data_IF_999032874031
#
_entry.id   IF_999032874031
#
_cell.length_a   1.000
_cell.length_b   1.000
_cell.length_c   1.000
_cell.angle_alpha   90.00
_cell.angle_beta   90.00
_cell.angle_gamma   90.00
#
_symmetry.space_group_name_H-M   'P 1'
#
loop_
_entity.id
_entity.type
_entity.pdbx_description
1 polymer ?
#
# COMPACT_ATOMS: atom_id res chain seq x y z
N UNK A 1 10.91 2.96 37.47
CA UNK A 1 11.84 3.23 36.42
C UNK A 1 11.73 2.21 35.73
N UNK A 2 12.11 0.82 35.94
CA UNK A 2 12.03 -0.45 35.25
C UNK A 2 10.85 -0.98 34.99
N UNK A 3 9.49 -0.68 35.50
CA UNK A 3 8.39 -1.27 34.99
C UNK A 3 8.25 -0.21 33.78
N UNK A 4 8.33 0.61 33.20
CA UNK A 4 8.14 1.49 32.34
C UNK A 4 8.70 1.15 31.56
N UNK A 5 9.98 0.80 31.82
CA UNK A 5 11.04 0.65 30.44
C UNK A 5 10.61 -1.10 29.91
N UNK A 6 10.58 -2.23 30.93
CA UNK A 6 9.71 -3.45 30.41
C UNK A 6 8.38 -3.32 29.93
N UNK A 7 7.43 -2.52 29.90
CA UNK A 7 5.95 -2.32 29.19
C UNK A 7 6.89 -1.41 27.81
N UNK A 8 7.71 -0.92 27.86
CA UNK A 8 7.86 -0.14 26.42
C UNK A 8 8.37 -0.80 25.51
N UNK A 9 9.33 -1.60 26.22
CA UNK A 9 10.55 -2.77 25.63
C UNK A 9 8.55 -4.23 24.73
N UNK A 10 8.27 -4.25 25.71
CA UNK A 10 7.02 -5.60 25.03
C UNK A 10 6.26 -4.97 24.23
N UNK A 11 5.86 -3.54 24.16
CA UNK A 11 4.91 -3.51 23.58
C UNK A 11 5.67 -2.55 21.69
N UNK A 12 6.76 -2.50 22.34
CA UNK A 12 8.04 -2.70 20.74
C UNK A 12 8.30 -4.16 20.32
N UNK A 13 8.41 -4.59 20.56
CA UNK A 13 8.60 -5.99 20.39
C UNK A 13 7.25 -6.37 20.00
N UNK A 14 6.08 -5.68 19.74
CA UNK A 14 4.78 -6.15 18.79
C UNK A 14 5.34 -5.83 17.07
N UNK A 15 5.93 -4.85 17.23
CA UNK A 15 6.36 -4.17 16.10
C UNK A 15 7.40 -4.69 15.34
N UNK A 16 7.10 -5.80 14.55
CA UNK A 16 7.51 -6.75 13.48
C UNK A 16 7.90 -5.92 12.24
N UNK A 17 8.46 -6.48 11.26
CA UNK A 17 9.28 -5.69 10.13
C UNK A 17 7.89 -4.75 9.52
N UNK A 18 6.86 -5.71 9.04
CA UNK A 18 5.42 -5.21 8.15
C UNK A 18 4.81 -4.02 8.60
N UNK A 19 5.04 -3.75 10.24
CA UNK A 19 4.66 -3.05 10.74
C UNK A 19 5.24 -1.71 11.14
N UNK A 20 6.59 -1.50 11.03
CA UNK A 20 8.05 -0.71 10.45
C UNK A 20 7.39 -0.10 9.41
N UNK A 21 7.27 -1.12 8.36
CA UNK A 21 7.35 -0.42 7.04
C UNK A 21 5.94 0.23 6.56
N UNK A 22 4.84 -0.24 7.71
CA UNK A 22 3.67 0.08 7.53
C UNK A 22 3.67 2.11 7.80
N UNK A 23 4.29 1.85 9.27
CA UNK A 23 5.03 3.09 10.01
C UNK A 23 5.15 4.09 8.89
N UNK A 24 7.00 3.40 8.64
CA UNK A 24 7.34 4.39 7.65
C UNK A 24 6.67 4.96 6.84
N UNK A 25 5.24 4.19 6.43
CA UNK A 25 4.83 4.87 4.98
C UNK A 25 3.73 5.54 5.42
N UNK A 26 3.08 5.65 6.24
CA UNK A 26 2.11 6.66 7.44
C UNK A 26 3.13 7.66 7.36
N UNK A 27 4.05 8.41 7.76
CA UNK A 27 5.19 8.90 8.17
C UNK A 27 5.19 9.95 7.13
N UNK A 28 5.79 9.09 5.96
CA UNK A 28 6.29 9.46 4.52
C UNK A 28 4.75 10.61 4.06
N UNK A 29 3.60 9.52 3.88
CA UNK A 29 2.35 10.67 3.53
C UNK A 29 2.08 11.24 4.60
N UNK A 30 1.91 11.20 6.38
CA UNK A 30 1.79 12.35 6.68
C UNK A 30 2.46 13.77 7.00
N UNK A 31 3.50 13.01 6.80
CA UNK A 31 5.11 14.17 7.00
C UNK A 31 5.26 14.20 8.64
N UNK A 32 5.03 13.36 8.82
CA UNK A 32 5.26 13.33 10.20
C UNK A 32 6.33 12.48 10.60
N UNK A 33 6.76 12.55 12.34
CA UNK A 33 7.84 11.41 12.77
C UNK A 33 7.31 11.10 14.44
N UNK A 34 7.14 9.87 14.55
CA UNK A 34 6.48 9.46 15.91
C UNK A 34 8.12 9.17 16.89
N UNK A 35 7.25 9.85 17.64
CA UNK A 35 9.08 8.27 18.64
C UNK A 35 8.45 7.39 19.36
N UNK A 36 8.92 6.85 20.00
CA UNK A 36 9.39 5.44 20.66
C UNK A 36 8.04 5.63 21.77
N UNK A 37 8.13 6.57 22.44
CA UNK A 37 7.24 6.82 23.44
C UNK A 37 6.01 7.48 23.33
N UNK A 38 5.40 7.92 21.41
CA UNK A 38 4.57 7.99 21.38
C UNK A 38 3.52 6.82 20.51
N UNK A 39 4.25 6.02 20.20
CA UNK A 39 4.21 4.77 19.63
C UNK A 39 3.70 3.89 20.92
N UNK A 40 4.13 3.58 21.97
CA UNK A 40 4.29 3.02 23.13
C UNK A 40 2.88 3.35 23.82
N UNK A 41 2.60 4.94 24.16
CA UNK A 41 1.17 4.91 24.23
C UNK A 41 -0.15 4.61 22.89
N UNK A 42 -0.51 5.29 22.19
CA UNK A 42 -0.76 4.93 20.80
C UNK A 42 -1.43 3.63 20.50
N UNK A 43 -2.44 3.39 21.26
CA UNK A 43 -3.23 1.73 21.25
C UNK A 43 -3.84 1.19 19.84
N UNK A 44 -4.52 2.67 19.52
CA UNK A 44 -5.52 2.39 18.59
C UNK A 44 -5.24 3.16 17.09
N UNK A 45 -6.02 2.72 15.86
CA UNK A 45 -6.01 3.48 14.47
C UNK A 45 -6.06 5.00 15.21
N UNK A 46 -7.24 5.63 15.89
CA UNK A 46 -8.17 6.71 16.42
C UNK A 46 -6.66 7.69 17.09
N UNK A 47 -6.36 6.81 17.97
CA UNK A 47 -5.30 7.36 18.81
C UNK A 47 -3.79 7.81 17.87
N UNK A 48 -3.55 6.75 16.80
CA UNK A 48 -2.58 7.28 15.45
C UNK A 48 -3.01 8.70 15.04
N UNK A 49 -4.26 8.59 14.61
CA UNK A 49 -4.82 9.90 13.83
C UNK A 49 -4.63 10.54 14.65
N UNK A 50 -5.01 11.01 16.03
CA UNK A 50 -4.84 12.18 16.80
C UNK A 50 -3.66 12.64 17.20
N UNK A 51 -2.04 11.48 17.14
CA UNK A 51 -1.19 11.58 17.46
C UNK A 51 -0.51 12.64 15.59
N UNK A 52 -0.82 12.14 14.80
CA UNK A 52 -0.43 12.46 13.94
C UNK A 52 -1.42 14.11 13.54
N UNK A 53 -2.97 14.21 13.71
CA UNK A 53 -3.60 15.49 13.79
C UNK A 53 -2.65 16.76 14.99
N UNK A 54 -1.97 16.40 15.76
CA UNK A 54 -1.73 17.19 17.02
C UNK A 54 0.13 17.78 16.13
N UNK A 55 0.33 16.58 15.20
CA UNK A 55 1.68 17.25 14.83
C UNK A 55 1.53 17.84 13.77
N UNK A 56 0.67 17.56 12.88
CA UNK A 56 0.53 18.59 11.68
C UNK A 56 0.38 20.04 11.61
N UNK A 57 0.14 20.64 12.46
CA UNK A 57 0.67 21.85 12.86
C UNK A 57 -0.15 22.88 11.90
N UNK A 58 -0.62 22.55 10.41
CA UNK A 58 -1.11 23.52 9.33
C UNK A 58 -2.30 24.70 9.97
N UNK A 59 -2.49 25.72 9.34
CA UNK A 59 -4.03 26.19 9.64
C UNK A 59 -5.03 25.29 9.18
N UNK A 60 -6.30 25.39 9.66
CA UNK A 60 -7.74 24.92 9.24
C UNK A 60 -7.67 25.36 8.09
N UNK A 61 -8.13 24.54 6.87
CA UNK A 61 -8.36 25.08 5.67
C UNK A 61 -9.83 24.61 5.40
N UNK A 62 -10.96 26.17 4.86
CA UNK A 62 -12.10 26.22 4.28
C UNK A 62 -12.30 25.10 3.56
N UNK A 63 -11.73 24.60 2.64
CA UNK A 63 -12.12 23.46 1.60
C UNK A 63 -11.74 22.23 1.62
N UNK A 64 -12.88 21.33 1.47
CA UNK A 64 -12.40 19.97 1.43
C UNK A 64 -11.57 19.20 1.20
N UNK A 65 -10.32 19.07 1.67
CA UNK A 65 -8.98 17.85 0.54
C UNK A 65 -9.30 17.07 -0.03
N UNK A 66 -10.59 16.16 -0.14
CA UNK A 66 -10.29 15.13 -0.69
C UNK A 66 -11.65 15.69 -2.26
N UNK A 67 -12.10 17.02 -2.63
CA UNK A 67 -12.33 17.69 -3.35
C UNK A 67 -11.64 18.58 -4.17
N UNK A 68 -10.41 19.15 -3.29
CA UNK A 68 -9.33 19.75 -4.20
C UNK A 68 -8.49 18.27 -4.79
N UNK A 69 -8.78 17.27 -4.07
CA UNK A 69 -7.45 16.05 -5.05
C UNK A 69 -8.49 15.67 -6.33
N UNK A 70 -10.47 15.52 -5.72
CA UNK A 70 -11.16 15.09 -6.85
C UNK A 70 -10.87 16.22 -8.32
N UNK A 71 -11.09 17.42 -7.82
CA UNK A 71 -10.72 18.11 -9.04
C UNK A 71 -9.39 18.04 -9.49
N UNK A 72 -8.44 18.37 -8.99
CA UNK A 72 -7.15 17.82 -9.45
C UNK A 72 -6.93 16.54 -10.50
N UNK A 73 -7.39 15.57 -10.01
CA UNK A 73 -7.48 14.41 -10.59
C UNK A 73 -8.00 14.51 -12.20
N UNK A 74 -9.52 15.25 -11.81
CA UNK A 74 -10.39 15.37 -12.98
C UNK A 74 -10.03 15.82 -13.93
N UNK A 75 -9.40 16.65 -13.57
CA UNK A 75 -9.03 17.64 -14.84
C UNK A 75 -7.93 16.78 -15.26
N UNK A 76 -6.58 16.27 -14.58
CA UNK A 76 -5.75 16.15 -15.65
C UNK A 76 -6.29 14.63 -16.23
N UNK A 77 -7.41 13.84 -15.86
CA UNK A 77 -7.94 12.89 -16.46
C UNK A 77 -8.76 13.96 -18.33
N UNK A 78 -8.87 14.48 -18.26
CA UNK A 78 -9.99 15.55 -19.06
C UNK A 78 -8.52 15.90 -20.22
N UNK A 79 -7.52 16.70 -19.40
CA UNK A 79 -6.22 17.14 -20.33
C UNK A 79 -5.67 15.98 -21.28
N UNK A 80 -4.83 14.54 -19.81
CA UNK A 80 -3.97 13.90 -20.75
C UNK A 80 -4.76 12.90 -21.38
N UNK A 81 -5.83 12.62 -21.01
CA UNK A 81 -6.63 11.60 -22.24
C UNK A 81 -8.15 11.83 -22.80
N UNK A 82 -8.35 13.17 -23.03
CA UNK A 82 -9.68 13.64 -23.19
C UNK A 82 -11.18 13.21 -22.84
N UNK A 83 -11.14 12.46 -21.90
CA UNK A 83 -12.07 11.79 -21.52
C UNK A 83 -13.61 13.31 -20.86
N UNK A 84 -14.75 12.81 -21.09
CA UNK A 84 -15.29 14.08 -20.82
C UNK A 84 -15.91 14.27 -19.53
N UNK A 85 -16.08 15.21 -19.38
CA UNK A 85 -16.07 15.81 -17.78
C UNK A 85 -17.17 14.68 -16.73
N UNK A 86 -18.50 14.58 -17.87
CA UNK A 86 -19.63 13.95 -17.33
C UNK A 86 -19.14 12.67 -17.14
N UNK A 87 -18.40 12.03 -17.69
CA UNK A 87 -18.33 10.58 -17.48
C UNK A 87 -17.26 10.29 -16.12
N UNK A 88 -16.58 11.40 -15.39
CA UNK A 88 -15.68 11.04 -13.87
C UNK A 88 -16.89 11.94 -13.06
N UNK A 89 -17.10 10.84 -12.26
CA UNK A 89 -17.74 10.97 -11.06
C UNK A 89 -17.51 9.89 -10.00
N UNK A 90 -17.79 9.89 -8.38
CA UNK A 90 -16.82 9.24 -7.54
C UNK A 90 -17.14 8.02 -7.57
N UNK A 91 -18.41 7.55 -8.48
CA UNK A 91 -18.69 6.00 -8.28
C UNK A 91 -18.44 5.49 -9.81
N UNK A 92 -18.15 6.37 -10.75
CA UNK A 92 -17.18 5.49 -11.92
C UNK A 92 -15.93 4.81 -11.62
N UNK A 93 -16.02 3.78 -12.19
CA UNK A 93 -15.35 2.23 -12.38
C UNK A 93 -13.93 3.24 -13.02
N UNK A 94 -12.73 2.73 -12.21
CA UNK A 94 -11.28 3.23 -12.82
C UNK A 94 -11.10 2.18 -13.99
N UNK A 95 -12.06 0.98 -13.93
CA UNK A 95 -11.72 -0.20 -15.10
C UNK A 95 -12.07 0.44 -16.67
N UNK A 96 -13.66 1.54 -16.36
CA UNK A 96 -13.94 2.14 -17.70
C UNK A 96 -13.33 3.33 -18.00
N UNK A 97 -12.40 3.77 -17.04
CA UNK A 97 -11.57 5.13 -17.44
C UNK A 97 -10.56 4.89 -18.12
N UNK A 98 -9.93 3.75 -17.60
CA UNK A 98 -8.78 2.98 -18.46
C UNK A 98 -8.76 1.66 -18.59
N UNK A 99 -8.33 1.50 -19.92
CA UNK A 99 -8.16 -0.18 -20.46
C UNK A 99 -7.19 -0.70 -20.09
N UNK A 100 -7.11 -1.99 -19.77
CA UNK A 100 -6.37 -2.62 -19.98
C UNK A 100 -5.05 -2.37 -19.82
N UNK A 101 -4.47 -1.99 -21.56
CA UNK A 101 -3.25 -2.44 -22.06
C UNK A 101 -2.82 -1.29 -21.77
N UNK A 102 -3.26 0.30 -21.64
CA UNK A 102 -2.48 1.35 -21.31
C UNK A 102 -2.28 2.13 -20.11
N UNK A 103 -3.11 1.10 -19.18
CA UNK A 103 -3.51 1.10 -17.75
C UNK A 103 -2.11 1.91 -16.94
N UNK A 104 -0.77 0.95 -17.28
CA UNK A 104 0.10 1.48 -16.68
C UNK A 104 1.35 2.71 -17.29
N UNK A 105 0.49 2.43 -18.56
CA UNK A 105 1.17 4.28 -18.99
C UNK A 105 0.66 5.32 -18.64
N UNK A 106 -0.86 5.25 -18.78
CA UNK A 106 -1.69 6.37 -18.40
C UNK A 106 -1.09 6.74 -17.01
N UNK A 107 -1.10 5.80 -15.80
CA UNK A 107 -0.88 5.82 -14.85
C UNK A 107 0.42 6.77 -14.48
N UNK A 108 1.76 6.27 -14.74
CA UNK A 108 2.55 6.85 -14.94
C UNK A 108 2.57 8.58 -15.25
N UNK A 109 1.61 8.80 -16.30
CA UNK A 109 1.49 10.18 -17.24
C UNK A 109 0.69 11.00 -15.98
N UNK A 110 -0.26 10.39 -15.63
CA UNK A 110 -0.54 10.98 -14.03
C UNK A 110 0.06 11.02 -12.87
N UNK A 111 1.05 10.45 -12.35
CA UNK A 111 2.12 10.22 -11.48
C UNK A 111 3.23 11.94 -12.11
N UNK A 112 3.66 11.58 -13.23
CA UNK A 112 4.46 12.91 -13.57
C UNK A 112 3.81 13.81 -13.93
N UNK A 113 2.73 14.44 -14.29
CA UNK A 113 1.87 15.09 -14.73
C UNK A 113 1.71 16.40 -12.94
N UNK A 114 1.02 15.38 -11.95
CA UNK A 114 0.66 15.87 -10.78
C UNK A 114 1.32 15.49 -9.57
N UNK A 115 2.62 15.09 -10.23
CA UNK A 115 4.00 14.61 -9.11
C UNK A 115 3.13 13.79 -7.93
N UNK A 116 1.97 13.51 -7.82
CA UNK A 116 1.24 12.93 -6.57
C UNK A 116 2.07 11.33 -6.97
N UNK A 117 2.04 10.90 -5.17
CA UNK A 117 2.34 9.42 -4.85
C UNK A 117 0.83 8.83 -5.54
N UNK A 118 0.71 8.23 -6.48
CA UNK A 118 -0.67 7.52 -6.28
C UNK A 118 -0.54 5.86 -5.94
N UNK A 119 -1.61 5.37 -5.70
CA UNK A 119 -1.47 3.61 -5.24
C UNK A 119 -0.60 3.50 -6.12
N UNK A 120 -0.05 1.93 -5.74
CA UNK A 120 0.58 1.24 -6.71
C UNK A 120 -0.30 0.01 -7.64
N UNK A 121 0.03 -0.54 -8.74
CA UNK A 121 -0.27 -0.80 -9.64
C UNK A 121 -0.51 -2.39 -9.39
N UNK A 122 -0.99 -3.41 -8.28
CA UNK A 122 -0.92 -4.92 -8.27
C UNK A 122 -0.95 -5.78 -9.55
N UNK A 123 -0.31 -6.86 -9.15
CA UNK A 123 0.14 -8.26 -10.31
C UNK A 123 -1.51 -9.03 -10.07
N UNK A 124 -1.60 -9.45 -11.47
CA UNK A 124 -3.36 -10.37 -11.30
C UNK A 124 -3.17 -11.52 -10.65
N UNK A 125 -4.20 -11.91 -10.13
CA UNK A 125 -3.61 -12.96 -9.23
C UNK A 125 -2.92 -14.38 -9.71
N UNK A 126 -4.04 -14.66 -11.33
CA UNK A 126 -3.82 -14.95 -12.14
C UNK A 126 -1.97 -15.89 -12.50
N UNK A 127 -1.53 -14.63 -12.57
CA UNK A 127 -0.11 -14.31 -13.04
C UNK A 127 0.74 -15.05 -12.45
N UNK A 128 0.77 -14.43 -10.95
CA UNK A 128 1.25 -14.94 -9.73
C UNK A 128 0.89 -16.70 -9.49
N UNK A 129 0.00 -16.92 -9.70
CA UNK A 129 -0.43 -18.09 -9.51
C UNK A 129 0.42 -19.30 -11.36
N UNK A 130 0.05 -18.74 -12.05
CA UNK A 130 1.02 -19.23 -13.46
C UNK A 130 2.67 -19.70 -13.58
N UNK A 131 2.87 -17.97 -12.58
CA UNK A 131 4.26 -17.79 -12.54
C UNK A 131 4.90 -19.16 -10.94
N UNK A 132 4.10 -19.41 -10.22
CA UNK A 132 4.01 -20.44 -9.12
C UNK A 132 3.95 -21.95 -9.92
N UNK A 133 3.04 -22.09 -10.77
CA UNK A 133 3.15 -23.32 -11.52
C UNK A 133 4.14 -23.44 -12.36
N UNK A 134 4.55 -22.79 -13.18
CA UNK A 134 6.13 -23.01 -14.22
C UNK A 134 7.16 -23.09 -13.80
N UNK A 135 7.42 -22.06 -12.53
CA UNK A 135 8.25 -22.58 -12.00
C UNK A 135 8.26 -23.82 -10.74
N UNK A 136 7.43 -24.18 -10.23
CA UNK A 136 6.92 -25.54 -9.56
C UNK A 136 7.76 -26.94 -10.45
N UNK A 137 6.60 -26.67 -11.39
CA UNK A 137 7.22 -28.09 -12.34
C UNK A 137 8.35 -28.08 -12.80
N UNK A 138 9.07 -26.61 -13.32
CA UNK A 138 10.73 -26.42 -13.82
C UNK A 138 11.53 -27.27 -12.83
N UNK A 139 11.32 -27.01 -11.48
CA UNK A 139 12.26 -27.50 -10.43
C UNK A 139 11.89 -28.69 -10.03
N UNK A 140 10.41 -29.40 -9.97
CA UNK A 140 10.23 -30.43 -8.84
C UNK A 140 10.43 -31.68 -10.23
N UNK A 141 10.31 -31.65 -11.59
CA UNK A 141 10.57 -32.80 -12.18
C UNK A 141 11.71 -33.05 -12.20
N UNK A 142 12.99 -31.81 -12.60
CA UNK A 142 14.54 -32.15 -12.09
C UNK A 142 15.04 -32.70 -11.12
N UNK A 143 14.59 -32.47 -10.23
CA UNK A 143 14.49 -32.88 -8.42
C UNK A 143 14.30 -34.08 -8.76
N UNK A 144 13.02 -34.59 -8.78
CA UNK A 144 12.12 -35.99 -9.03
C UNK A 144 13.01 -36.82 -9.67
N UNK A 145 13.94 -36.61 -10.44
CA UNK A 145 14.47 -37.24 -11.82
C UNK A 145 16.32 -37.58 -11.21
N UNK A 146 16.37 -36.54 -10.31
CA UNK A 146 17.67 -36.14 -10.11
C UNK A 146 17.66 -37.52 -8.80
N UNK A 147 16.86 -37.55 -8.01
CA UNK A 147 16.42 -38.19 -6.45
C UNK A 147 16.38 -39.31 -7.06
N UNK A 148 15.56 -39.79 -8.03
CA UNK A 148 15.93 -41.36 -8.92
C UNK A 148 17.08 -41.89 -9.19
N UNK A 149 17.92 -41.07 -9.67
CA UNK A 149 19.33 -41.56 -9.97
C UNK A 149 20.36 -41.25 -9.03
N UNK A 150 20.42 -40.66 -8.09
CA UNK A 150 21.00 -40.09 -7.03
C UNK A 150 21.06 -40.55 -6.23
N UNK A 151 20.05 -42.26 -5.77
CA UNK A 151 20.30 -43.06 -5.11
C UNK A 151 21.97 -43.29 -4.34
N UNK A 152 22.65 -42.63 -4.94
CA UNK A 152 24.52 -43.17 -4.88
C UNK A 152 25.18 -42.15 -4.79
N UNK A 153 24.80 -40.85 -4.54
CA UNK A 153 26.04 -40.14 -3.69
C UNK A 153 25.04 -38.75 -3.07
N UNK A 154 25.28 -38.19 -2.07
CA UNK A 154 25.35 -37.35 -1.43
C UNK A 154 24.81 -36.03 -1.28
N UNK A 155 24.14 -35.63 0.04
CA UNK A 155 23.02 -34.89 0.90
C UNK A 155 22.99 -33.29 0.57
N UNK A 156 23.68 -32.68 -0.27
CA UNK A 156 23.93 -31.74 -0.16
C UNK A 156 23.16 -30.23 -1.88
N UNK A 157 22.81 -31.08 -2.90
CA UNK A 157 22.32 -31.04 -3.74
C UNK A 157 20.80 -29.84 -4.02
N UNK A 158 20.05 -30.61 -3.34
CA UNK A 158 18.59 -30.44 -2.83
C UNK A 158 18.62 -29.10 -2.45
N UNK A 159 19.41 -28.19 -1.29
CA UNK A 159 19.33 -26.67 -0.90
C UNK A 159 19.66 -26.34 -2.37
N UNK A 160 20.50 -26.09 -3.01
CA UNK A 160 20.90 -25.13 -3.68
C UNK A 160 20.28 -25.35 -5.41
N UNK A 161 19.37 -26.12 -5.24
CA UNK A 161 17.89 -26.38 -6.41
C UNK A 161 16.83 -25.26 -6.16
N UNK A 162 16.56 -25.74 -4.69
CA UNK A 162 15.71 -24.65 -3.66
C UNK A 162 16.11 -22.88 -3.96
N UNK A 163 17.27 -23.07 -3.62
CA UNK A 163 17.48 -21.35 -3.45
C UNK A 163 17.87 -20.94 -5.20
N UNK A 164 18.31 -21.89 -5.90
CA UNK A 164 18.03 -21.26 -7.46
C UNK A 164 17.08 -21.11 -7.75
N UNK A 165 15.80 -22.04 -7.32
CA UNK A 165 14.78 -21.80 -7.63
C UNK A 165 13.68 -20.54 -7.29
N UNK A 166 14.12 -20.24 -6.27
CA UNK A 166 13.39 -19.11 -5.43
C UNK A 166 14.38 -17.84 -6.13
N UNK A 167 15.70 -17.75 -6.51
CA UNK A 167 16.06 -16.67 -7.17
C UNK A 167 15.96 -16.48 -8.42
N UNK A 168 15.26 -17.78 -9.33
CA UNK A 168 14.98 -17.45 -10.86
C UNK A 168 12.93 -16.87 -10.80
N UNK A 169 12.64 -17.41 -9.82
CA UNK A 169 11.16 -17.41 -9.22
C UNK A 169 11.52 -15.43 -9.00
N UNK A 170 11.83 -15.10 -8.19
CA UNK A 170 11.84 -13.31 -7.71
C UNK A 170 12.66 -12.62 -8.92
N UNK A 171 13.69 -13.15 -9.59
CA UNK A 171 13.66 -12.71 -11.41
C UNK A 171 12.99 -12.24 -12.19
N UNK A 172 12.35 -13.53 -12.50
CA UNK A 172 10.41 -13.61 -12.83
C UNK A 172 9.78 -12.57 -12.93
N UNK A 173 9.78 -12.88 -11.51
CA UNK A 173 8.90 -11.48 -11.07
C UNK A 173 9.27 -10.15 -10.97
N UNK A 174 10.46 -10.06 -11.44
CA UNK A 174 11.23 -9.29 -11.74
C UNK A 174 11.04 -8.32 -12.85
N UNK A 175 11.48 -9.27 -13.83
CA UNK A 175 11.24 -9.08 -15.41
C UNK A 175 9.89 -9.09 -15.78
N UNK A 176 8.85 -9.61 -15.32
CA UNK A 176 7.18 -9.76 -15.25
C UNK A 176 6.49 -8.57 -14.36
N UNK A 177 7.55 -7.31 -13.95
CA UNK A 177 7.04 -6.32 -13.12
C UNK A 177 6.16 -5.38 -14.45
N UNK A 178 6.38 -5.19 -15.70
CA UNK A 178 5.52 -4.41 -16.75
C UNK A 178 4.25 -4.90 -16.61
N UNK A 179 4.09 -6.51 -15.85
CA UNK A 179 2.39 -6.78 -16.34
C UNK A 179 1.60 -6.14 -14.65
N UNK A 180 2.29 -5.27 -14.08
CA UNK A 180 1.35 -5.21 -12.82
C UNK A 180 0.09 -4.36 -13.80
N UNK A 181 -0.64 -4.64 -13.60
CA UNK A 181 -1.89 -3.23 -14.39
C UNK A 181 -3.17 -3.84 -13.74
N UNK A 182 -3.54 -4.21 -12.11
CA UNK A 182 -4.40 -4.73 -11.58
C UNK A 182 -4.84 -3.49 -10.38
N UNK A 183 -5.45 -3.02 -9.94
CA UNK A 183 -5.64 -1.69 -9.16
C UNK A 183 -5.49 -2.45 -8.11
N UNK A 184 -5.43 -1.68 -7.18
CA UNK A 184 -5.53 -2.46 -5.65
C UNK A 184 -7.23 -2.54 -5.16
N UNK A 185 -7.32 -3.46 -4.09
CA UNK A 185 -8.82 -3.74 -3.98
C UNK A 185 -9.36 -2.64 -3.07
N UNK A 186 -9.02 -1.84 -2.86
CA UNK A 186 -9.41 -0.41 -2.40
C UNK A 186 -9.38 0.52 -3.01
N UNK A 187 -9.58 0.66 -4.24
CA UNK A 187 -9.22 1.48 -5.18
C UNK A 187 -10.21 1.11 -6.69
N UNK A 188 -11.13 0.66 -6.28
CA UNK A 188 -12.09 0.09 -8.12
C UNK A 188 -12.85 1.75 -8.50
N UNK A 189 -13.31 2.58 -7.78
CA UNK A 189 -13.75 4.29 -8.31
C UNK A 189 -13.48 4.85 -8.29
N UNK A 190 -13.54 5.49 -9.13
CA UNK A 190 -12.34 6.89 -8.96
C UNK A 190 -12.70 7.59 -7.77
N UNK A 191 -13.74 7.96 -6.55
CA UNK A 191 -13.82 8.53 -5.44
C UNK A 191 -12.73 7.66 -4.82
N UNK A 192 -12.63 6.60 -4.76
CA UNK A 192 -11.82 5.67 -3.84
C UNK A 192 -9.80 5.89 -4.41
N UNK A 193 -9.69 6.52 -5.28
CA UNK A 193 -8.62 6.70 -6.20
C UNK A 193 -8.11 8.10 -5.33
N UNK A 194 -9.44 9.12 -5.30
CA UNK A 194 -9.20 10.14 -4.90
C UNK A 194 -8.75 10.35 -3.37
N UNK A 195 -9.72 9.39 -2.84
CA UNK A 195 -9.48 9.10 -1.38
C UNK A 195 -8.21 8.36 -1.13
N UNK A 196 -7.33 7.48 -1.80
CA UNK A 196 -6.47 7.11 -1.56
C UNK A 196 -5.23 7.75 -1.92
N UNK A 197 -5.04 9.12 -2.91
CA UNK A 197 -4.24 9.63 -3.15
C UNK A 197 -4.20 10.83 -2.56
N UNK A 198 -5.51 11.20 -1.56
CA UNK A 198 -5.14 12.19 -0.09
C UNK A 198 -4.42 11.93 0.44
N UNK A 199 -4.98 10.14 1.13
CA UNK A 199 -4.16 9.61 1.76
C UNK A 199 -2.36 9.13 1.86
N UNK A 200 -2.33 9.10 0.46
CA UNK A 200 -0.56 8.96 0.03
C UNK A 200 -0.14 10.28 0.23
N UNK A 201 -0.68 11.22 -0.11
CA UNK A 201 -0.02 12.72 -0.31
C UNK A 201 -0.77 13.80 0.97
N UNK A 202 -0.86 13.78 1.77
CA UNK A 202 -1.59 14.23 2.71
C UNK A 202 -0.83 15.40 3.69
N UNK A 203 0.23 15.24 3.57
CA UNK A 203 1.51 16.19 3.99
C UNK A 203 1.30 17.47 3.19
N UNK A 204 1.69 16.81 1.95
CA UNK A 204 2.38 17.89 0.57
C UNK A 204 0.58 18.93 0.55
N UNK A 205 -0.36 17.97 0.44
CA UNK A 205 -2.08 18.99 0.26
C UNK A 205 -1.70 19.71 1.48
N UNK A 206 -2.40 19.20 2.98
CA UNK A 206 -2.21 19.90 3.86
C UNK A 206 -1.37 20.93 3.86
N UNK A 207 -0.09 21.20 3.37
CA UNK A 207 1.22 22.17 3.48
C UNK A 207 0.50 23.46 2.26
N UNK A 208 -0.25 23.36 0.99
CA UNK A 208 -0.94 23.81 0.07
C UNK A 208 -2.45 24.63 0.64
N UNK A 209 -3.38 23.71 1.17
CA UNK A 209 -3.96 24.01 1.44
C UNK A 209 -4.62 24.09 3.16
N UNK A 210 -3.78 23.67 3.60
CA UNK A 210 -4.49 23.86 5.35
C UNK A 210 -4.77 21.91 5.89
N UNK A 211 -4.92 22.06 6.59
CA UNK A 211 -6.24 20.89 7.17
C UNK A 211 -7.44 20.79 7.89
N UNK A 212 -8.36 19.75 7.24
CA UNK A 212 -9.85 20.19 7.19
C UNK A 212 -10.12 20.10 8.64
N UNK A 213 -9.93 18.60 9.25
CA UNK A 213 -9.83 18.50 10.56
C UNK A 213 -9.31 17.20 10.86
N UNK A 214 -10.07 16.84 12.03
CA UNK A 214 -9.18 15.25 12.53
C UNK A 214 -10.04 14.32 12.15
N UNK A 215 -11.02 14.25 11.65
CA UNK A 215 -11.96 13.18 11.31
C UNK A 215 -11.47 12.84 10.14
N UNK A 216 -10.66 14.06 8.97
CA UNK A 216 -10.51 13.83 7.67
C UNK A 216 -9.09 13.28 7.95
N UNK A 217 -8.04 13.55 8.64
CA UNK A 217 -6.86 12.79 9.40
C UNK A 217 -7.28 11.26 9.21
N UNK A 218 -8.57 10.75 10.23
CA UNK A 218 -8.37 9.42 10.74
C UNK A 218 -9.26 9.15 9.30
N UNK A 219 -9.96 9.35 8.38
CA UNK A 219 -10.35 8.68 7.75
C UNK A 219 -9.63 8.59 6.75
N UNK A 220 -8.29 8.98 6.50
CA UNK A 220 -7.42 9.08 5.49
C UNK A 220 -6.01 8.18 6.23
N UNK A 221 -6.14 8.26 7.35
CA UNK A 221 -4.99 7.07 7.85
C UNK A 221 -5.72 5.74 7.75
N UNK A 222 -7.11 5.64 7.76
CA UNK A 222 -8.06 4.45 7.84
C UNK A 222 -7.67 3.90 6.31
N UNK A 223 -7.64 5.02 5.43
CA UNK A 223 -7.67 4.51 3.82
C UNK A 223 -6.29 4.08 3.35
N UNK A 224 -5.51 4.92 4.29
CA UNK A 224 -4.07 4.20 4.33
C UNK A 224 -3.87 2.70 4.49
N UNK A 225 -4.15 2.50 5.74
CA UNK A 225 -3.81 1.21 6.43
C UNK A 225 -4.61 0.19 5.82
N UNK A 226 -5.58 0.14 5.37
CA UNK A 226 -6.71 -0.42 4.66
C UNK A 226 -5.59 -1.10 2.98
N UNK A 227 -5.52 0.16 2.44
CA UNK A 227 -4.28 -0.23 1.15
C UNK A 227 -3.04 -0.96 1.35
N UNK A 228 -2.71 -0.70 1.93
CA UNK A 228 -0.91 -1.06 2.39
C UNK A 228 -1.14 -2.91 2.87
N UNK A 229 -2.17 -3.25 3.80
CA UNK A 229 -2.33 -4.07 4.44
C UNK A 229 -3.31 -5.17 3.64
N UNK A 230 -4.32 -4.53 2.01
CA UNK A 230 -4.80 -4.95 2.17
C UNK A 230 -6.30 -5.90 2.94
N UNK A 231 -6.57 -4.71 3.46
CA UNK A 231 -7.85 -5.55 4.48
C UNK A 231 -8.79 -4.48 4.31
N UNK A 232 -9.97 -5.04 4.47
CA UNK A 232 -11.23 -4.06 3.95
C UNK A 232 -11.08 -2.81 5.37
N UNK A 233 -11.43 -1.73 4.78
CA UNK A 233 -11.83 -0.56 5.24
C UNK A 233 -12.87 -0.58 6.19
N UNK A 234 -13.40 -1.52 6.34
CA UNK A 234 -14.79 -1.99 7.37
C UNK A 234 -13.56 -2.56 8.34
N UNK A 235 -12.96 -3.48 8.17
CA UNK A 235 -12.36 -4.03 9.40
C UNK A 235 -11.22 -2.85 10.03
N UNK A 236 -11.15 -1.82 8.85
CA UNK A 236 -10.23 -1.24 10.19
C UNK A 236 -10.65 -0.13 10.62
N UNK A 237 -11.18 -0.44 11.62
CA UNK A 237 -12.40 0.79 12.69
C UNK A 237 -11.48 1.55 13.35
N UNK A 238 -11.99 2.66 13.64
CA UNK A 238 -11.12 3.67 14.96
C UNK A 238 -10.37 3.18 16.28
N UNK A 239 -11.19 2.05 16.96
CA UNK A 239 -11.05 1.29 17.89
C UNK A 239 -10.27 0.05 17.76
N UNK A 240 -9.44 -0.31 16.31
CA UNK A 240 -8.75 -1.32 16.32
C UNK A 240 -7.60 -1.00 16.79
N UNK A 241 -7.06 -2.05 17.22
CA UNK A 241 -5.49 -2.59 17.73
C UNK A 241 -4.55 -1.80 16.94
N UNK A 242 -3.49 -1.25 17.21
CA UNK A 242 -2.20 -1.01 16.61
C UNK A 242 -1.12 -1.41 17.29
N UNK A 243 -0.44 -2.75 16.70
CA UNK A 243 -0.52 -3.26 15.76
C UNK A 243 -0.93 -3.99 15.49
N UNK A 244 -1.61 -4.99 16.80
CA UNK A 244 -2.04 -6.36 16.57
C UNK A 244 -3.71 -6.59 16.26
N UNK A 245 -4.65 -5.73 16.12
CA UNK A 245 -5.56 -5.70 15.62
C UNK A 245 -5.69 -5.23 14.18
N UNK A 246 -4.67 -5.89 13.29
CA UNK A 246 -4.69 -5.72 12.10
C UNK A 246 -4.05 -6.91 11.58
N UNK A 247 -3.48 -7.51 12.42
CA UNK A 247 -3.19 -9.25 12.13
C UNK A 247 -1.75 -8.74 11.09
N UNK A 248 -1.05 -7.74 11.36
CA UNK A 248 0.69 -7.83 10.85
C UNK A 248 1.46 -7.99 11.74
N UNK A 249 2.51 -9.32 11.51
CA UNK A 249 3.32 -9.35 12.33
C UNK A 249 5.22 -8.96 11.95
#
# INVERSE_FOLDING_TARGET
MVLLEADKIQRLHLFGEDTWDLLHTIEGSFGVKFAEDELVQTKTIRELAACIWKKLGHPLSEKCLSAVVFYKLRRTFITLFSIPRARITPETSLRELMAWNDRRKRWREIQDHLRFVLPELRWPLWLVALSILVVGLAFTLPVVGWVRLASFAGSASGLFTLVAAICVWVLLLKLLSPLARTFPRSCESFGDLVKLTLARNYARIASEYGVSNEQEVLLALRQLVSAEESIDLREVAPDTLFPEGLKIY
#
